data_IF_252034043295
#
_entry.id   IF_252034043295
#
_cell.length_a   1.000
_cell.length_b   1.000
_cell.length_c   1.000
_cell.angle_alpha   90.00
_cell.angle_beta   90.00
_cell.angle_gamma   90.00
#
_symmetry.space_group_name_H-M   'P 1'
#
loop_
_entity.id
_entity.type
_entity.pdbx_description
1 polymer ?
#
# COMPACT_ATOMS: atom_id res chain seq x y z
N UNK A 1 -14.41 -0.31 38.77
CA UNK A 1 -14.72 -1.20 37.99
C UNK A 1 -14.79 -0.14 36.97
N UNK A 2 -13.34 -0.25 35.75
CA UNK A 2 -13.30 0.61 35.13
C UNK A 2 -14.20 0.29 33.30
N UNK A 3 -14.71 1.76 33.38
CA UNK A 3 -15.83 1.48 32.17
C UNK A 3 -14.95 0.91 30.81
N UNK A 4 -15.39 0.03 30.40
CA UNK A 4 -15.41 -1.18 29.42
C UNK A 4 -15.55 -0.32 28.35
N UNK A 5 -14.94 0.92 27.33
CA UNK A 5 -15.42 1.38 25.58
C UNK A 5 -15.78 -0.14 25.07
N UNK A 6 -17.09 -0.30 25.26
CA UNK A 6 -18.03 -1.63 24.16
C UNK A 6 -17.76 -0.86 22.87
N UNK A 7 -17.37 0.47 22.34
CA UNK A 7 -17.71 0.71 20.85
C UNK A 7 -15.79 1.49 20.60
N UNK A 8 -14.70 0.82 20.80
CA UNK A 8 -13.57 1.15 20.34
C UNK A 8 -13.15 0.69 18.39
N UNK A 9 -13.60 1.85 17.82
CA UNK A 9 -13.18 1.44 16.50
C UNK A 9 -11.66 2.07 16.44
N UNK A 10 -10.68 1.36 15.96
CA UNK A 10 -9.43 1.32 15.77
C UNK A 10 -9.03 1.88 13.65
N UNK A 11 -8.21 2.89 13.93
CA UNK A 11 -7.67 3.04 12.49
C UNK A 11 -5.92 2.83 12.48
N UNK A 12 -5.56 2.39 11.41
CA UNK A 12 -4.08 2.25 11.72
C UNK A 12 -3.47 2.56 10.23
N UNK A 13 -2.49 3.11 10.18
CA UNK A 13 -1.68 3.60 8.86
C UNK A 13 -0.84 2.56 8.42
N UNK A 14 -0.35 2.07 7.71
CA UNK A 14 0.59 1.26 7.23
C UNK A 14 1.34 1.84 5.90
N UNK A 15 2.53 2.15 5.89
CA UNK A 15 3.34 2.98 4.95
C UNK A 15 3.89 1.66 3.92
N UNK A 16 4.29 2.44 2.26
CA UNK A 16 4.70 1.17 1.31
C UNK A 16 5.78 0.54 1.85
N UNK A 17 6.74 1.50 2.58
CA UNK A 17 8.23 0.47 3.23
C UNK A 17 7.79 -0.70 4.27
N UNK A 18 6.43 -0.34 5.01
CA UNK A 18 6.12 -1.62 5.74
C UNK A 18 5.50 -2.30 5.21
N UNK A 19 4.94 -1.87 3.73
CA UNK A 19 4.07 -3.14 2.57
C UNK A 19 5.19 -4.08 1.92
N UNK A 20 6.56 -3.47 1.95
CA UNK A 20 7.25 -4.11 1.00
C UNK A 20 7.47 -5.53 1.82
N UNK A 21 7.21 -5.93 3.33
CA UNK A 21 7.05 -7.46 3.51
C UNK A 21 5.71 -7.43 4.12
N UNK A 22 5.03 -7.52 3.04
CA UNK A 22 3.39 -8.13 3.32
C UNK A 22 3.37 -9.24 4.85
N UNK A 23 4.42 -10.07 4.99
CA UNK A 23 4.03 -11.14 5.49
C UNK A 23 4.33 -10.77 7.34
N UNK A 24 4.73 -10.21 7.49
CA UNK A 24 5.33 -9.72 8.38
C UNK A 24 4.39 -8.13 8.83
N UNK A 25 3.72 -7.55 7.75
CA UNK A 25 2.54 -6.54 8.00
C UNK A 25 1.89 -7.87 8.40
N UNK A 26 1.14 -8.88 7.77
CA UNK A 26 -0.22 -9.84 7.84
C UNK A 26 -0.05 -10.84 9.51
N UNK A 27 1.09 -10.99 9.58
CA UNK A 27 1.11 -11.73 11.05
C UNK A 27 1.62 -11.31 11.93
N UNK A 28 1.60 -9.80 12.08
CA UNK A 28 2.35 -9.13 12.86
C UNK A 28 0.90 -8.03 13.19
N UNK A 29 0.33 -7.39 11.89
CA UNK A 29 -0.49 -6.20 12.47
C UNK A 29 -2.17 -6.69 12.28
N UNK A 30 -2.05 -7.18 11.22
CA UNK A 30 -3.71 -7.97 10.97
C UNK A 30 -3.81 -8.97 11.91
N UNK A 31 -3.11 -9.96 12.12
CA UNK A 31 -3.08 -11.22 12.81
C UNK A 31 -2.34 -10.99 14.72
N UNK A 32 -1.53 -10.18 14.61
CA UNK A 32 -0.85 -10.38 15.65
C UNK A 32 -0.77 -9.75 17.37
N UNK A 33 -2.02 -8.37 17.24
CA UNK A 33 -2.30 -8.31 18.44
C UNK A 33 -3.61 -8.19 18.76
N UNK A 34 -4.58 -9.01 17.57
CA UNK A 34 -5.66 -9.42 17.95
C UNK A 34 -5.57 -11.20 18.63
N UNK A 35 -5.51 -11.22 19.99
CA UNK A 35 -6.24 -12.55 19.67
C UNK A 35 -7.85 -12.66 19.04
N UNK A 36 -8.90 -13.95 18.90
CA UNK A 36 -9.89 -14.05 18.22
C UNK A 36 -10.96 -12.94 18.66
N UNK A 37 -11.23 -12.19 20.03
CA UNK A 37 -11.82 -11.47 20.33
C UNK A 37 -11.33 -9.77 20.02
N UNK A 38 -10.23 -9.41 18.91
CA UNK A 38 -9.81 -8.15 18.45
C UNK A 38 -9.68 -7.98 16.83
N UNK A 39 -10.50 -8.54 15.98
CA UNK A 39 -10.17 -9.23 14.76
C UNK A 39 -11.14 -7.99 13.97
N UNK A 40 -12.52 -7.72 15.15
CA UNK A 40 -13.22 -6.45 14.32
C UNK A 40 -13.08 -5.28 14.67
N UNK A 41 -13.57 -4.13 14.51
CA UNK A 41 -13.68 -2.77 14.47
C UNK A 41 -12.32 -2.01 14.57
N UNK A 42 -11.40 -2.78 13.61
CA UNK A 42 -10.43 -2.36 12.64
C UNK A 42 -10.02 -2.14 11.58
N UNK A 43 -9.86 -0.84 11.12
CA UNK A 43 -9.71 0.00 9.77
C UNK A 43 -8.34 0.11 9.11
N UNK A 44 -7.68 -0.40 8.32
CA UNK A 44 -6.73 -0.70 7.91
C UNK A 44 -6.37 0.20 6.75
N UNK A 45 -5.60 1.15 6.56
CA UNK A 45 -5.54 2.26 5.72
C UNK A 45 -3.30 1.82 5.39
N UNK A 46 -3.84 1.41 4.08
CA UNK A 46 -2.54 1.02 3.56
C UNK A 46 -1.83 1.62 2.05
N UNK A 47 -0.73 1.85 2.17
CA UNK A 47 0.05 2.49 0.94
C UNK A 47 0.36 1.76 -0.14
N UNK A 48 0.58 1.91 -1.12
CA UNK A 48 0.66 0.81 -2.58
C UNK A 48 2.35 0.41 -1.77
N UNK A 49 3.04 -1.19 -2.08
CA UNK A 49 4.18 -1.10 -2.22
C UNK A 49 5.00 -0.55 -2.22
N UNK A 50 6.36 0.01 -1.44
CA UNK A 50 7.58 0.98 -1.49
C UNK A 50 8.24 1.20 -2.82
N UNK A 51 8.48 2.03 -3.48
CA UNK A 51 8.57 2.56 -4.85
C UNK A 51 7.32 2.40 -5.87
N UNK A 52 6.66 2.00 -5.25
CA UNK A 52 5.35 1.47 -6.72
C UNK A 52 4.91 2.75 -7.34
N UNK A 53 4.51 4.05 -6.50
CA UNK A 53 3.84 4.85 -6.56
C UNK A 53 4.70 5.92 -7.45
N UNK A 54 6.01 5.98 -6.92
CA UNK A 54 7.17 6.53 -8.11
C UNK A 54 7.47 5.93 -9.17
N UNK A 55 7.13 4.57 -9.44
CA UNK A 55 7.45 3.96 -10.82
C UNK A 55 5.87 4.51 -11.92
N UNK A 56 5.22 4.32 -11.21
CA UNK A 56 3.32 4.67 -11.85
C UNK A 56 4.26 5.76 -12.37
N UNK A 57 3.87 6.88 -11.63
CA UNK A 57 4.19 8.44 -11.41
C UNK A 57 4.96 9.01 -12.09
N UNK A 58 4.93 10.03 -12.99
CA UNK A 58 6.34 11.20 -13.47
C UNK A 58 7.24 11.03 -12.19
N UNK A 59 8.58 10.96 -12.49
CA UNK A 59 9.60 11.59 -11.82
C UNK A 59 10.09 13.25 -11.93
N UNK A 60 9.37 13.61 -10.40
CA UNK A 60 9.33 14.76 -10.30
C UNK A 60 10.56 15.46 -10.67
N UNK A 61 12.25 15.09 -10.50
CA UNK A 61 13.16 15.94 -11.11
C UNK A 61 13.15 15.44 -12.61
N UNK A 62 13.25 14.76 -13.04
CA UNK A 62 13.48 13.95 -14.54
C UNK A 62 13.19 14.29 -15.57
N UNK A 63 11.47 14.29 -15.31
CA UNK A 63 10.61 14.39 -15.71
C UNK A 63 10.44 12.94 -16.38
N UNK A 64 11.38 11.87 -16.54
CA UNK A 64 10.51 11.00 -17.13
C UNK A 64 9.45 10.19 -16.68
N UNK A 65 8.59 9.66 -17.46
CA UNK A 65 7.60 9.39 -17.60
C UNK A 65 7.03 8.18 -17.10
N UNK A 66 6.18 8.28 -15.70
CA UNK A 66 6.12 6.74 -15.65
C UNK A 66 5.18 5.79 -16.42
N UNK A 67 4.37 5.13 -15.49
CA UNK A 67 3.93 4.05 -16.27
C UNK A 67 2.70 4.51 -17.03
N UNK A 68 1.26 5.30 -16.00
CA UNK A 68 0.45 6.10 -16.26
C UNK A 68 0.64 7.11 -17.42
N UNK A 69 1.81 7.63 -17.46
CA UNK A 69 2.37 8.37 -18.45
C UNK A 69 2.81 7.76 -20.30
N UNK A 70 3.66 6.87 -19.97
CA UNK A 70 4.28 6.09 -21.15
C UNK A 70 2.31 5.10 -22.04
N UNK A 71 1.67 4.77 -21.05
CA UNK A 71 0.21 4.00 -21.34
C UNK A 71 -0.48 5.60 -22.21
N UNK A 72 -0.70 6.08 -21.28
CA UNK A 72 -1.74 7.22 -21.98
C UNK A 72 -0.91 8.32 -23.27
N UNK A 73 0.45 8.54 -22.93
CA UNK A 73 0.67 8.70 -24.68
C UNK A 73 0.43 8.01 -26.10
N UNK A 74 0.06 6.85 -25.40
CA UNK A 74 -0.29 5.93 -26.70
C UNK A 74 0.71 5.64 -27.84
N UNK A 75 2.38 6.21 -27.64
CA UNK A 75 3.23 6.21 -28.79
C UNK A 75 3.78 4.62 -28.16
N UNK A 76 3.91 3.51 -29.34
CA UNK A 76 4.58 2.25 -28.90
C UNK A 76 3.33 1.49 -27.98
N UNK A 77 2.83 0.96 -28.49
CA UNK A 77 2.14 -0.22 -27.11
C UNK A 77 2.60 -1.50 -26.36
N UNK A 78 4.22 -1.37 -25.77
CA UNK A 78 4.98 -2.29 -25.02
C UNK A 78 5.86 -1.13 -23.99
N UNK A 79 5.95 0.01 -24.55
CA UNK A 79 7.07 0.86 -23.41
C UNK A 79 6.19 0.47 -21.95
N UNK A 80 4.88 0.80 -21.73
CA UNK A 80 4.05 0.63 -21.06
C UNK A 80 4.43 -0.89 -20.28
N UNK A 81 4.19 -1.89 -20.85
CA UNK A 81 4.74 -2.88 -20.65
C UNK A 81 5.79 -3.40 -20.17
N UNK A 82 6.54 -3.16 -20.84
CA UNK A 82 8.13 -3.18 -20.59
C UNK A 82 8.22 -2.32 -19.27
N UNK A 83 7.58 -1.22 -18.51
CA UNK A 83 7.77 -0.60 -17.32
C UNK A 83 7.07 -1.69 -16.46
N UNK A 84 5.90 -2.00 -16.54
CA UNK A 84 5.03 -2.96 -15.90
C UNK A 84 6.01 -4.43 -15.45
N UNK A 85 6.82 -4.69 -16.17
CA UNK A 85 7.55 -5.61 -15.71
C UNK A 85 8.69 -5.94 -15.34
N UNK A 86 8.65 -4.57 -14.60
CA UNK A 86 9.81 -4.02 -13.83
C UNK A 86 9.48 -3.91 -12.15
N UNK A 87 8.30 -3.58 -12.23
CA UNK A 87 7.78 -3.84 -10.57
C UNK A 87 7.59 -4.74 -10.13
#
# INVERSE_FOLDING_TARGET
>A
MSQQDVNRHTVEKIGGTSMSDYRAVRDNIIFGPAGERDLYQRIFVVSAYGGVTNDLLEHKKSGRPGIYALYASGQSGDEWREAMTQL
#
